data_IF_916058505160
#
_entry.id   IF_916058505160
#
_cell.length_a   1.000
_cell.length_b   1.000
_cell.length_c   1.000
_cell.angle_alpha   90.00
_cell.angle_beta   90.00
_cell.angle_gamma   90.00
#
_symmetry.space_group_name_H-M   'P 1'
#
loop_
_entity.id
_entity.type
_entity.pdbx_description
1 polymer ?
#
# COMPACT_ATOMS: atom_id res chain seq x y z
N UNK A 1 -51.89 -29.59 56.83
CA UNK A 1 -52.19 -28.36 55.61
C UNK A 1 -50.92 -27.33 55.50
N UNK A 2 -49.75 -27.15 56.30
CA UNK A 2 -48.67 -25.88 56.72
C UNK A 2 -47.71 -27.06 55.77
N UNK A 3 -47.58 -28.51 55.63
CA UNK A 3 -45.91 -29.29 55.03
C UNK A 3 -46.23 -29.47 53.76
N UNK A 4 -47.34 -29.36 52.83
CA UNK A 4 -47.44 -29.52 51.63
C UNK A 4 -46.79 -27.54 50.69
N UNK A 5 -47.20 -26.64 51.69
CA UNK A 5 -46.84 -25.45 51.43
C UNK A 5 -45.46 -24.92 51.83
N UNK A 6 -44.63 -25.67 53.10
CA UNK A 6 -43.29 -25.66 52.51
C UNK A 6 -42.25 -26.65 51.67
N UNK A 7 -42.56 -27.63 51.14
CA UNK A 7 -42.29 -28.49 49.68
C UNK A 7 -42.17 -27.81 48.83
N UNK A 8 -43.32 -26.98 48.80
CA UNK A 8 -43.45 -26.31 46.80
C UNK A 8 -42.79 -24.86 47.32
N UNK A 9 -42.29 -24.15 48.36
CA UNK A 9 -41.56 -23.27 48.11
C UNK A 9 -40.15 -23.56 48.52
N UNK A 10 -39.84 -25.06 49.25
CA UNK A 10 -38.30 -25.21 48.65
C UNK A 10 -37.77 -26.06 47.24
N UNK A 11 -38.86 -26.56 46.41
CA UNK A 11 -38.65 -26.75 45.38
C UNK A 11 -38.49 -25.50 44.46
N UNK A 12 -39.68 -24.79 44.74
CA UNK A 12 -39.22 -23.53 43.37
C UNK A 12 -38.03 -22.37 43.82
N UNK A 13 -37.37 -22.66 45.22
CA UNK A 13 -36.11 -21.94 45.41
C UNK A 13 -34.93 -22.54 45.10
N UNK A 14 -35.23 -23.97 44.59
CA UNK A 14 -33.77 -25.15 43.93
C UNK A 14 -33.45 -24.52 42.44
N UNK A 15 -35.04 -24.13 42.07
CA UNK A 15 -35.06 -24.19 40.48
C UNK A 15 -34.50 -22.86 39.76
N UNK A 16 -34.98 -21.45 41.17
CA UNK A 16 -33.63 -20.40 40.45
C UNK A 16 -32.37 -20.33 40.37
N UNK A 17 -31.63 -20.81 40.59
CA UNK A 17 -30.21 -21.49 40.93
C UNK A 17 -29.35 -22.01 39.87
N UNK A 18 -29.95 -22.41 38.59
CA UNK A 18 -29.35 -22.95 37.50
C UNK A 18 -29.18 -21.82 36.22
N UNK A 19 -29.85 -20.71 36.77
CA UNK A 19 -29.94 -20.36 35.42
C UNK A 19 -28.67 -18.80 35.13
N UNK A 20 -27.13 -19.24 35.46
CA UNK A 20 -26.55 -18.05 36.36
C UNK A 20 -24.86 -18.46 35.94
N UNK A 21 -24.88 -19.53 34.56
CA UNK A 21 -23.49 -19.31 34.70
C UNK A 21 -23.52 -19.16 32.61
N UNK A 22 -24.03 -18.40 32.66
CA UNK A 22 -23.64 -17.47 31.36
C UNK A 22 -21.85 -17.81 31.21
N UNK A 23 -20.94 -18.59 30.51
CA UNK A 23 -20.19 -18.60 30.01
C UNK A 23 -19.98 -16.99 29.23
N UNK A 24 -19.87 -15.86 29.46
CA UNK A 24 -19.59 -15.16 28.32
C UNK A 24 -17.93 -15.84 27.79
N UNK A 25 -17.67 -16.49 27.19
CA UNK A 25 -16.45 -16.61 26.74
C UNK A 25 -15.74 -14.88 26.31
N UNK A 26 -14.56 -14.88 26.74
CA UNK A 26 -13.86 -13.70 26.75
C UNK A 26 -14.15 -13.24 25.32
N UNK A 27 -14.03 -11.58 25.16
CA UNK A 27 -13.84 -10.89 24.03
C UNK A 27 -12.85 -11.57 23.26
N UNK A 28 -13.16 -12.00 21.84
CA UNK A 28 -11.99 -12.25 21.34
C UNK A 28 -10.79 -11.57 20.66
N UNK A 29 -9.48 -11.57 21.05
CA UNK A 29 -8.62 -10.37 20.60
C UNK A 29 -9.01 -10.16 19.48
N UNK A 30 -8.71 -8.69 19.27
CA UNK A 30 -9.33 -8.20 17.89
C UNK A 30 -7.80 -7.27 17.89
N UNK A 31 -7.33 -7.10 16.21
CA UNK A 31 -6.68 -5.74 15.87
C UNK A 31 -6.97 -5.29 14.50
N UNK A 32 -7.14 -4.25 14.43
CA UNK A 32 -7.84 -3.29 13.69
C UNK A 32 -6.73 -2.77 12.63
N UNK A 33 -7.32 -3.36 11.46
CA UNK A 33 -6.02 -2.52 10.50
C UNK A 33 -6.40 -1.36 9.64
N UNK A 34 -6.01 -0.76 9.11
CA UNK A 34 -6.06 0.42 8.23
C UNK A 34 -5.85 -0.32 7.00
N UNK A 35 -5.85 -0.17 5.90
CA UNK A 35 -4.71 -1.10 4.98
C UNK A 35 -5.10 0.18 3.60
N UNK A 36 -4.34 0.76 3.03
CA UNK A 36 -4.46 1.38 1.53
C UNK A 36 -3.83 0.24 0.61
N UNK A 37 -3.52 -0.83 0.70
CA UNK A 37 -3.43 -1.98 -0.44
C UNK A 37 -4.21 -2.74 -0.63
N UNK A 38 -4.67 -3.12 -1.34
CA UNK A 38 -5.90 -3.91 -2.22
C UNK A 38 -5.24 -5.31 -3.21
N UNK A 39 -4.28 -5.47 -2.26
CA UNK A 39 -3.50 -7.18 -2.89
C UNK A 39 -4.16 -8.17 -1.92
N UNK A 40 -4.13 -9.47 -2.68
CA UNK A 40 -5.06 -10.38 -2.07
C UNK A 40 -4.31 -11.42 -1.20
N UNK A 41 -2.77 -11.12 -1.43
CA UNK A 41 -2.09 -11.70 -0.57
C UNK A 41 -1.67 -11.06 0.72
N UNK A 42 -2.07 -9.59 0.92
CA UNK A 42 -2.44 -8.73 1.77
C UNK A 42 -3.40 -9.52 2.82
N UNK A 43 -4.29 -9.81 2.44
CA UNK A 43 -5.77 -10.67 3.09
C UNK A 43 -5.29 -12.42 3.36
N UNK A 44 -4.60 -12.64 2.60
CA UNK A 44 -4.18 -14.00 2.50
C UNK A 44 -3.20 -14.38 4.44
N UNK A 45 -2.62 -13.35 3.99
CA UNK A 45 -1.28 -13.41 5.50
C UNK A 45 -2.24 -12.54 6.51
N UNK A 46 -3.34 -11.94 6.20
CA UNK A 46 -4.77 -11.62 7.39
C UNK A 46 -4.99 -12.99 8.39
N UNK A 47 -5.32 -13.38 7.40
CA UNK A 47 -6.36 -14.66 7.35
C UNK A 47 -5.45 -15.75 7.85
N UNK A 48 -4.15 -15.82 7.58
CA UNK A 48 -3.15 -17.25 8.01
C UNK A 48 -2.82 -16.74 9.60
N UNK A 49 -2.90 -15.26 10.26
CA UNK A 49 -2.59 -14.66 11.60
C UNK A 49 -3.49 -15.25 11.45
N UNK A 50 -4.71 -14.93 11.73
CA UNK A 50 -5.86 -15.51 12.53
C UNK A 50 -6.24 -16.58 12.76
N UNK A 51 -5.60 -17.63 11.85
CA UNK A 51 -5.67 -19.21 12.06
C UNK A 51 -4.57 -20.00 13.17
N UNK A 52 -3.65 -19.04 12.93
CA UNK A 52 -2.22 -19.07 13.94
C UNK A 52 -2.80 -19.10 15.11
N UNK A 53 -3.23 -17.75 15.39
CA UNK A 53 -3.31 -17.09 16.97
C UNK A 53 -4.45 -16.40 17.66
N UNK A 54 -5.69 -17.41 16.52
CA UNK A 54 -6.76 -16.94 17.07
C UNK A 54 -7.11 -15.42 17.06
N UNK A 55 -6.47 -14.83 16.70
CA UNK A 55 -6.78 -13.06 17.12
C UNK A 55 -7.17 -13.08 15.67
N UNK A 56 -8.50 -11.99 15.43
CA UNK A 56 -9.64 -11.69 14.62
C UNK A 56 -8.64 -10.01 13.85
N UNK A 57 -8.46 -10.31 12.59
CA UNK A 57 -8.28 -8.97 11.93
C UNK A 57 -9.18 -8.57 11.47
N UNK A 58 -9.73 -7.22 11.35
CA UNK A 58 -10.57 -6.26 11.66
C UNK A 58 -9.95 -5.40 10.42
N UNK A 59 -10.03 -5.48 8.73
CA UNK A 59 -9.52 -4.80 8.06
C UNK A 59 -10.68 -3.49 6.98
N UNK A 60 -9.90 -2.70 7.05
CA UNK A 60 -10.73 -1.07 6.72
C UNK A 60 -9.80 -1.22 5.62
N UNK A 61 -10.17 -0.84 4.38
CA UNK A 61 -9.48 -0.66 2.86
C UNK A 61 -10.34 0.59 2.45
N UNK A 62 -9.20 1.49 2.43
CA UNK A 62 -9.53 3.15 1.42
C UNK A 62 -8.10 3.54 0.96
N UNK A 63 -8.54 4.51 0.18
CA UNK A 63 -6.89 5.10 -0.42
C UNK A 63 -6.39 6.05 0.65
N UNK A 64 -4.80 5.94 0.78
CA UNK A 64 -4.31 6.26 2.03
C UNK A 64 -4.68 7.64 2.62
N UNK A 65 -4.87 8.87 1.72
CA UNK A 65 -5.60 10.04 1.88
C UNK A 65 -7.12 10.27 2.86
N UNK A 66 -7.57 9.36 2.26
CA UNK A 66 -8.78 8.84 3.09
C UNK A 66 -8.77 8.18 4.42
N UNK A 67 -7.58 7.31 4.30
CA UNK A 67 -7.76 6.95 5.84
C UNK A 67 -6.54 8.05 6.93
N UNK A 68 -6.02 8.29 6.28
CA UNK A 68 -5.12 9.24 7.25
C UNK A 68 -6.59 10.77 7.65
N UNK A 69 -7.45 11.06 6.81
CA UNK A 69 -8.02 11.95 6.80
C UNK A 69 -9.49 11.18 8.35
N UNK A 70 -9.73 9.80 7.66
CA UNK A 70 -10.37 9.27 9.04
C UNK A 70 -9.60 9.27 10.46
N UNK A 71 -8.49 8.89 10.41
CA UNK A 71 -7.53 8.71 11.53
C UNK A 71 -8.03 10.47 12.42
N UNK A 72 -7.59 11.53 11.34
CA UNK A 72 -7.55 12.96 12.08
C UNK A 72 -8.94 12.86 12.91
N UNK A 73 -9.97 12.81 11.83
CA UNK A 73 -11.69 12.55 12.16
C UNK A 73 -11.55 11.85 13.75
N UNK A 74 -11.21 10.82 13.41
CA UNK A 74 -11.29 9.39 14.58
C UNK A 74 -10.35 10.52 15.96
N UNK A 75 -9.09 10.77 16.13
CA UNK A 75 -8.46 11.55 16.69
C UNK A 75 -8.00 10.65 18.06
N UNK A 76 -8.24 10.78 18.88
CA UNK A 76 -7.92 9.65 20.07
C UNK A 76 -8.65 9.03 20.10
N UNK A 77 -9.67 8.52 19.88
CA UNK A 77 -10.51 7.41 20.00
C UNK A 77 -10.71 6.25 18.71
N UNK A 78 -9.70 6.54 17.90
CA UNK A 78 -9.53 5.72 17.08
C UNK A 78 -9.39 4.61 16.90
N UNK A 79 -10.17 3.23 16.94
CA UNK A 79 -9.99 2.17 17.03
C UNK A 79 -8.87 1.61 16.30
N UNK A 80 -8.13 2.01 15.48
CA UNK A 80 -7.08 1.34 14.33
C UNK A 80 -5.99 1.14 15.22
N UNK A 81 -5.64 -0.17 15.31
CA UNK A 81 -3.80 -0.50 15.67
C UNK A 81 -2.60 -0.25 15.00
N UNK A 82 -3.06 -0.84 13.62
CA UNK A 82 -2.14 -0.65 12.28
C UNK A 82 -2.73 0.32 11.22
N UNK A 83 -1.77 1.14 10.91
CA UNK A 83 -2.29 1.50 9.42
C UNK A 83 -0.92 0.97 8.35
N UNK A 84 -1.40 0.49 7.02
CA UNK A 84 -0.13 -0.04 6.14
C UNK A 84 -0.59 0.83 4.95
N UNK A 85 0.52 1.16 4.51
CA UNK A 85 0.34 2.00 3.10
C UNK A 85 1.56 1.42 2.21
N UNK A 86 1.46 2.13 1.14
CA UNK A 86 2.33 1.29 -0.14
C UNK A 86 3.50 2.44 -0.01
N UNK A 87 3.52 3.69 0.50
CA UNK A 87 4.56 4.49 0.21
C UNK A 87 4.85 5.62 1.45
N UNK A 88 6.64 5.63 2.12
CA UNK A 88 6.83 6.03 3.04
C UNK A 88 6.54 7.51 3.51
N UNK A 89 5.51 8.31 2.22
CA UNK A 89 5.46 9.58 1.93
C UNK A 89 4.41 9.51 3.03
N UNK A 90 3.03 8.50 3.12
CA UNK A 90 2.29 8.67 3.76
C UNK A 90 2.37 8.18 4.81
N UNK A 91 3.71 7.95 5.80
CA UNK A 91 3.91 7.16 6.91
C UNK A 91 4.44 8.50 7.34
N UNK A 92 5.10 9.11 6.60
CA UNK A 92 6.06 10.71 7.38
C UNK A 92 4.29 11.78 7.62
N UNK A 93 3.55 11.80 6.64
CA UNK A 93 2.01 12.42 7.21
C UNK A 93 1.54 12.27 8.29
N UNK A 94 1.02 10.70 8.13
CA UNK A 94 0.73 9.77 9.49
C UNK A 94 1.20 10.42 10.70
N UNK A 95 2.64 10.28 10.80
CA UNK A 95 3.48 10.79 12.15
C UNK A 95 3.46 12.05 12.39
N UNK A 96 3.75 13.09 11.17
CA UNK A 96 3.32 14.59 11.69
C UNK A 96 2.17 15.13 12.46
N UNK A 97 0.79 14.41 11.84
CA UNK A 97 -0.05 14.74 12.74
C UNK A 97 0.20 13.67 13.86
N UNK A 98 0.61 13.21 14.21
CA UNK A 98 0.51 12.40 15.70
C UNK A 98 -0.31 11.37 16.15
N UNK A 99 -0.15 10.43 14.81
CA UNK A 99 -1.32 9.20 14.79
C UNK A 99 -0.43 7.45 14.47
N UNK A 100 0.87 7.94 14.26
CA UNK A 100 2.27 7.13 14.71
C UNK A 100 2.64 6.97 16.31
N UNK A 101 2.72 5.86 16.72
CA UNK A 101 3.86 5.57 17.74
C UNK A 101 4.82 4.84 17.51
N UNK A 102 6.02 4.96 18.26
CA UNK A 102 7.20 3.88 17.79
C UNK A 102 6.79 2.45 18.41
N UNK A 103 7.11 1.62 17.80
CA UNK A 103 7.16 0.22 17.32
C UNK A 103 8.64 -0.54 17.44
N UNK A 104 8.79 -1.05 18.63
CA UNK A 104 9.83 -1.69 18.99
C UNK A 104 9.50 -3.40 18.71
N UNK A 105 9.89 -4.11 17.78
CA UNK A 105 10.01 -5.46 17.58
C UNK A 105 11.35 -6.00 17.31
N UNK A 106 12.58 -6.33 17.95
CA UNK A 106 13.04 -7.51 17.96
C UNK A 106 13.04 -8.59 16.12
N UNK A 107 11.75 -9.05 16.23
CA UNK A 107 11.61 -9.39 14.66
C UNK A 107 11.57 -8.83 13.67
N UNK A 108 11.26 -7.60 13.63
CA UNK A 108 10.96 -6.41 12.61
C UNK A 108 12.88 -6.35 12.50
N UNK A 109 13.40 -5.76 13.79
CA UNK A 109 14.84 -5.40 13.24
C UNK A 109 15.70 -6.73 13.05
N UNK A 110 15.66 -7.70 13.37
CA UNK A 110 16.12 -8.73 12.83
C UNK A 110 16.11 -9.14 11.33
N UNK A 111 15.16 -9.06 10.56
CA UNK A 111 14.80 -9.14 9.25
C UNK A 111 14.41 -8.72 8.37
N UNK A 112 14.22 -7.27 8.56
CA UNK A 112 14.66 -6.07 7.87
C UNK A 112 15.52 -5.20 8.26
N UNK A 113 15.92 -4.90 6.61
CA UNK A 113 17.20 -4.02 6.63
C UNK A 113 17.20 -2.71 7.42
N UNK A 114 17.90 -1.99 8.00
CA UNK A 114 17.77 -0.84 8.65
C UNK A 114 17.68 0.77 7.82
N UNK A 115 18.23 0.42 6.87
CA UNK A 115 17.43 1.48 5.36
C UNK A 115 15.90 1.74 5.51
N UNK A 116 14.98 0.35 5.50
CA UNK A 116 13.87 0.20 5.58
C UNK A 116 13.36 0.18 6.91
N UNK A 117 13.80 0.59 7.68
CA UNK A 117 13.29 1.50 8.91
C UNK A 117 12.92 2.88 9.33
N UNK A 118 11.91 3.32 10.01
CA UNK A 118 12.59 4.93 10.36
C UNK A 118 13.84 4.81 11.49
N UNK A 119 13.97 5.90 11.66
CA UNK A 119 15.22 5.87 12.57
C UNK A 119 14.72 6.20 14.23
N UNK A 120 13.27 6.61 14.38
CA UNK A 120 12.91 6.59 15.48
C UNK A 120 11.94 5.58 15.41
N UNK A 121 11.60 4.67 14.94
CA UNK A 121 11.03 3.67 14.84
C UNK A 121 9.50 4.18 14.47
N UNK A 122 8.95 4.88 14.07
CA UNK A 122 7.71 4.96 13.63
C UNK A 122 7.43 4.00 12.86
N UNK A 123 7.90 3.88 11.86
CA UNK A 123 7.34 2.52 10.61
C UNK A 123 8.57 1.87 10.46
N UNK A 124 8.21 0.77 9.42
CA UNK A 124 8.87 -0.56 8.99
C UNK A 124 8.14 -0.59 7.32
N UNK A 125 9.37 -1.04 6.40
CA UNK A 125 8.91 -1.03 5.45
C UNK A 125 9.18 -2.66 4.75
N UNK A 126 8.19 -3.58 4.39
CA UNK A 126 8.10 -4.90 4.35
C UNK A 126 8.47 -4.87 3.00
N UNK A 127 8.02 -4.48 1.74
CA UNK A 127 8.28 -4.55 0.84
C UNK A 127 8.92 -3.26 0.25
N UNK A 128 9.62 -3.50 -1.16
CA UNK A 128 10.09 -2.69 -2.07
C UNK A 128 9.78 -2.67 -3.39
N UNK A 129 9.28 -1.86 -4.07
CA UNK A 129 9.63 -1.67 -5.46
C UNK A 129 10.35 -0.88 -6.07
N UNK A 130 10.75 -0.50 -6.97
CA UNK A 130 11.39 0.26 -8.50
C UNK A 130 10.28 0.96 -8.84
N UNK A 131 10.64 2.55 -9.49
CA UNK A 131 10.76 2.33 -10.59
C UNK A 131 11.38 2.58 -11.67
N UNK A 132 11.13 2.15 -13.01
CA UNK A 132 11.99 1.81 -13.95
C UNK A 132 11.69 2.20 -14.90
N UNK A 133 12.37 2.18 -16.23
CA UNK A 133 12.22 2.66 -17.46
C UNK A 133 11.65 1.43 -18.31
N UNK A 134 10.45 1.32 -18.84
CA UNK A 134 10.29 0.20 -19.92
C UNK A 134 9.89 1.24 -20.71
N UNK A 135 10.45 0.19 -21.83
CA UNK A 135 10.66 0.10 -23.57
C UNK A 135 10.23 -0.49 -24.42
N UNK A 136 9.79 -0.21 -26.24
CA UNK A 136 9.13 -0.91 -26.70
C UNK A 136 10.91 -1.95 -27.52
N UNK A 137 10.75 -2.98 -27.57
CA UNK A 137 12.30 -3.39 -27.81
C UNK A 137 12.51 -3.61 -29.53
N UNK A 138 11.51 -3.30 -30.03
CA UNK A 138 11.63 -3.34 -31.61
C UNK A 138 11.96 -1.54 -31.76
N UNK A 139 11.29 -0.40 -31.27
CA UNK A 139 11.61 0.71 -31.65
C UNK A 139 13.34 1.33 -30.69
N UNK A 140 13.22 0.70 -29.71
CA UNK A 140 14.70 1.85 -28.79
C UNK A 140 15.21 0.04 -28.87
N UNK A 141 16.71 0.90 -28.45
CA UNK A 141 17.90 0.11 -28.30
C UNK A 141 18.33 0.31 -26.84
N UNK A 142 18.28 -0.68 -26.02
CA UNK A 142 18.74 -0.67 -24.62
C UNK A 142 20.00 0.26 -24.21
N UNK A 143 20.76 0.36 -25.21
CA UNK A 143 22.35 1.24 -24.94
C UNK A 143 22.02 2.50 -25.53
N UNK A 144 21.35 2.63 -25.42
CA UNK A 144 20.10 4.59 -25.25
C UNK A 144 19.71 4.77 -23.91
N UNK A 145 18.97 3.81 -23.36
CA UNK A 145 18.76 4.09 -21.98
C UNK A 145 19.83 3.95 -21.25
N UNK A 146 19.66 4.76 -20.03
CA UNK A 146 20.59 4.90 -19.12
C UNK A 146 19.97 5.41 -17.56
N UNK A 147 20.06 6.84 -17.19
CA UNK A 147 18.96 7.53 -15.85
C UNK A 147 17.86 8.10 -16.50
N UNK A 148 17.14 8.30 -15.23
CA UNK A 148 16.10 9.01 -15.52
C UNK A 148 16.43 10.59 -16.25
N UNK A 149 17.42 11.31 -15.88
CA UNK A 149 17.76 12.87 -15.98
C UNK A 149 17.97 12.47 -17.84
N UNK A 150 18.57 11.31 -18.35
CA UNK A 150 19.02 11.05 -19.73
C UNK A 150 17.55 11.58 -20.59
N UNK A 151 16.33 10.79 -20.23
CA UNK A 151 14.87 11.59 -20.49
C UNK A 151 14.64 12.77 -21.08
N UNK A 152 15.68 13.38 -20.50
CA UNK A 152 15.16 14.99 -20.82
C UNK A 152 15.92 15.63 -22.42
N UNK A 153 16.49 14.58 -22.37
CA UNK A 153 17.43 14.91 -24.25
C UNK A 153 16.53 14.52 -25.18
N UNK A 154 17.09 15.59 -26.03
CA UNK A 154 15.69 15.55 -27.49
C UNK A 154 15.31 14.45 -28.09
N UNK A 155 16.42 13.28 -27.91
CA UNK A 155 15.77 12.00 -28.73
C UNK A 155 14.82 11.50 -28.31
N UNK A 156 14.64 12.22 -27.13
CA UNK A 156 12.77 11.89 -26.38
C UNK A 156 11.77 12.12 -26.96
N UNK A 157 12.02 13.29 -27.30
CA UNK A 157 10.67 14.12 -28.12
C UNK A 157 9.88 13.20 -28.53
N UNK A 158 8.54 13.62 -27.72
CA UNK A 158 7.42 12.71 -27.90
C UNK A 158 6.99 11.52 -27.62
N UNK A 159 8.18 11.03 -26.98
CA UNK A 159 8.14 9.72 -26.60
C UNK A 159 7.84 9.50 -24.98
N UNK A 160 7.66 10.11 -24.17
CA UNK A 160 7.94 9.54 -22.93
C UNK A 160 6.21 9.40 -22.70
N UNK A 161 6.00 8.19 -21.83
CA UNK A 161 4.33 7.74 -21.25
C UNK A 161 4.97 7.95 -19.93
N UNK A 162 3.83 8.82 -19.09
CA UNK A 162 3.78 9.09 -17.60
C UNK A 162 2.38 9.40 -17.16
N UNK A 163 2.44 8.68 -16.00
CA UNK A 163 0.81 9.02 -15.53
C UNK A 163 1.09 10.40 -14.81
N UNK A 164 -0.35 10.72 -14.01
CA UNK A 164 -0.34 12.01 -13.62
C UNK A 164 0.94 12.34 -12.65
N UNK A 165 1.45 13.34 -12.26
CA UNK A 165 2.45 13.99 -11.45
C UNK A 165 1.38 14.09 -9.60
N UNK A 166 -0.14 13.79 -9.77
CA UNK A 166 -0.66 13.81 -8.41
C UNK A 166 -0.85 12.42 -8.16
N UNK A 167 -0.07 11.48 -8.71
CA UNK A 167 0.10 10.15 -8.08
C UNK A 167 1.05 10.00 -7.35
N UNK A 168 1.37 9.49 -5.93
CA UNK A 168 2.36 9.24 -4.54
C UNK A 168 3.67 8.56 -5.39
N UNK A 169 3.76 7.95 -6.70
CA UNK A 169 5.05 7.12 -7.30
C UNK A 169 5.52 8.21 -7.64
N UNK A 170 5.28 9.19 -8.16
CA UNK A 170 5.16 9.98 -9.83
C UNK A 170 6.16 11.21 -8.36
N UNK A 171 5.05 11.60 -7.17
CA UNK A 171 5.74 12.50 -6.34
C UNK A 171 7.01 11.94 -5.60
N UNK A 172 7.46 10.60 -5.53
CA UNK A 172 8.15 9.68 -4.35
C UNK A 172 9.37 9.57 -5.15
N UNK A 173 9.02 9.50 -6.88
CA UNK A 173 10.32 9.92 -7.81
C UNK A 173 11.08 10.99 -7.74
N UNK A 174 10.20 12.33 -7.61
CA UNK A 174 10.27 13.81 -7.82
C UNK A 174 11.19 14.10 -6.50
N UNK A 175 10.51 13.31 -5.59
CA UNK A 175 11.33 13.56 -4.40
C UNK A 175 12.98 12.99 -3.87
N UNK A 176 12.75 11.84 -4.86
CA UNK A 176 14.22 10.96 -4.94
C UNK A 176 15.25 11.59 -6.02
N UNK A 177 14.57 12.37 -6.97
CA UNK A 177 15.64 13.46 -7.88
C UNK A 177 15.86 14.79 -7.25
N UNK A 178 15.22 15.21 -6.62
CA UNK A 178 15.42 16.53 -5.05
C UNK A 178 16.59 16.19 -4.51
N UNK A 179 16.15 15.26 -3.96
CA UNK A 179 17.66 14.47 -3.05
C UNK A 179 18.66 13.96 -3.48
N UNK A 180 18.90 13.12 -4.44
CA UNK A 180 20.28 13.31 -5.34
C UNK A 180 20.83 14.38 -5.93
N UNK A 181 20.23 15.52 -6.36
CA UNK A 181 20.42 16.61 -7.56
C UNK A 181 20.01 17.79 -6.77
N UNK A 182 18.99 18.28 -5.77
CA UNK A 182 19.07 19.20 -5.16
C UNK A 182 17.69 19.98 -6.42
N UNK A 183 17.03 21.17 -5.57
CA UNK A 183 15.88 21.61 -6.23
C UNK A 183 15.81 21.92 -7.54
N UNK A 184 16.72 22.80 -8.03
CA UNK A 184 17.07 23.59 -9.27
C UNK A 184 16.92 22.47 -10.25
N UNK A 185 17.67 21.15 -10.17
CA UNK A 185 18.05 20.10 -11.50
C UNK A 185 17.15 19.28 -11.32
N UNK A 186 16.52 19.42 -9.95
CA UNK A 186 14.86 18.49 -10.41
C UNK A 186 13.60 18.93 -10.81
N UNK A 187 13.28 20.46 -10.84
CA UNK A 187 12.93 21.28 -11.49
C UNK A 187 13.20 21.03 -13.27
N UNK A 188 14.34 21.21 -13.67
CA UNK A 188 14.63 21.36 -15.00
C UNK A 188 14.51 20.11 -15.54
N UNK A 189 14.94 18.69 -14.64
CA UNK A 189 14.18 17.07 -15.04
C UNK A 189 12.83 17.26 -15.38
N UNK A 190 12.15 17.79 -14.40
CA UNK A 190 10.60 17.33 -15.21
C UNK A 190 10.34 18.39 -15.87
N UNK A 191 10.55 19.73 -16.03
CA UNK A 191 10.33 20.42 -17.34
C UNK A 191 10.50 20.23 -18.35
N UNK A 192 12.06 19.16 -18.65
CA UNK A 192 12.34 18.04 -19.72
C UNK A 192 11.90 17.23 -20.36
N UNK A 193 11.14 16.37 -18.46
CA UNK A 193 10.29 15.09 -18.82
C UNK A 193 9.19 15.80 -19.41
N UNK A 194 8.12 16.91 -19.26
CA UNK A 194 6.75 17.29 -19.66
C UNK A 194 7.09 17.33 -21.27
N UNK A 195 8.16 18.30 -21.48
CA UNK A 195 8.60 18.49 -23.07
C UNK A 195 8.88 17.48 -23.83
N UNK A 196 9.23 16.11 -23.27
CA UNK A 196 9.18 14.99 -24.27
C UNK A 196 8.34 14.08 -23.99
N UNK A 197 6.81 14.25 -23.39
CA UNK A 197 5.96 13.39 -23.72
C UNK A 197 5.22 12.89 -24.64
N UNK A 198 4.43 12.07 -25.02
CA UNK A 198 4.22 11.53 -25.68
C UNK A 198 2.52 12.33 -25.84
N UNK A 199 2.00 12.18 -24.81
CA UNK A 199 0.48 12.71 -24.59
C UNK A 199 0.55 13.38 -23.28
N UNK A 200 -0.66 14.06 -23.24
CA UNK A 200 -1.10 14.57 -21.93
C UNK A 200 -1.16 13.38 -20.79
N UNK A 201 -0.37 13.09 -19.63
CA UNK A 201 -0.39 11.88 -18.01
C UNK A 201 -1.82 11.68 -18.30
N UNK A 202 -2.15 10.41 -18.59
CA UNK A 202 -3.38 9.87 -18.41
C UNK A 202 -3.11 8.20 -17.85
N UNK A 203 -4.06 7.80 -17.17
CA UNK A 203 -4.34 6.39 -16.47
C UNK A 203 -3.04 5.84 -15.42
N UNK A 204 -3.10 4.93 -15.21
CA UNK A 204 -2.58 3.94 -14.34
C UNK A 204 -0.83 3.20 -15.15
N UNK A 205 -0.17 2.79 -14.27
CA UNK A 205 1.14 2.54 -14.96
C UNK A 205 0.88 1.47 -16.05
N UNK A 206 -0.28 0.36 -15.96
CA UNK A 206 -0.59 -0.64 -16.71
C UNK A 206 -0.96 0.24 -18.08
N UNK A 207 -1.50 1.39 -18.35
CA UNK A 207 -2.15 1.92 -19.12
C UNK A 207 -0.79 2.67 -20.18
N UNK A 208 0.00 2.95 -19.04
CA UNK A 208 1.04 3.18 -20.00
C UNK A 208 2.13 2.26 -20.48
N UNK A 209 2.06 1.14 -20.48
CA UNK A 209 2.84 0.10 -20.75
C UNK A 209 1.95 -0.10 -22.28
N UNK A 210 0.36 -0.48 -22.02
CA UNK A 210 -0.05 -0.34 -22.92
C UNK A 210 -0.22 0.41 -24.05
N UNK A 211 -0.02 1.94 -23.37
CA UNK A 211 0.38 2.95 -24.39
C UNK A 211 1.84 2.81 -25.53
N UNK A 212 2.55 2.22 -25.20
CA UNK A 212 4.05 2.15 -25.82
C UNK A 212 3.54 0.93 -26.90
N UNK A 213 2.86 -0.34 -26.30
CA UNK A 213 2.73 -1.07 -26.99
C UNK A 213 1.42 -0.95 -28.52
N UNK A 214 0.84 0.16 -28.26
CA UNK A 214 -0.16 1.11 -29.05
C UNK A 214 0.77 1.66 -29.91
N UNK A 215 1.80 2.18 -30.16
CA UNK A 215 2.50 2.86 -30.28
C UNK A 215 2.60 4.39 -29.96
N UNK A 216 1.78 4.90 -29.54
CA UNK A 216 1.41 6.03 -28.42
C UNK A 216 2.77 6.71 -28.43
N UNK A 217 3.96 6.01 -27.39
CA UNK A 217 5.07 6.76 -27.22
C UNK A 217 6.25 5.29 -26.62
N UNK A 218 7.40 5.20 -26.65
CA UNK A 218 8.33 4.48 -27.18
C UNK A 218 9.00 4.02 -25.90
N UNK A 219 8.85 4.72 -24.56
CA UNK A 219 9.38 4.31 -23.43
C UNK A 219 8.31 5.27 -22.12
N UNK A 220 8.00 4.26 -21.45
CA UNK A 220 7.38 4.73 -19.76
C UNK A 220 8.26 4.85 -18.27
N UNK A 221 7.60 5.31 -17.47
CA UNK A 221 8.07 5.46 -16.33
C UNK A 221 7.36 4.55 -15.42
N UNK A 222 7.47 3.81 -15.19
CA UNK A 222 6.30 2.58 -14.46
C UNK A 222 7.20 2.02 -13.74
N UNK A 223 6.34 1.26 -12.13
CA UNK A 223 6.83 0.29 -11.21
C UNK A 223 6.83 -0.84 -11.78
N UNK A 224 7.86 -1.63 -11.24
CA UNK A 224 8.72 -3.35 -12.18
C UNK A 224 7.35 -3.93 -11.78
N UNK A 225 6.59 -4.13 -10.65
CA UNK A 225 5.83 -5.46 -10.50
C UNK A 225 4.55 -5.32 -11.63
N UNK A 226 4.36 -3.76 -11.85
CA UNK A 226 3.10 -3.74 -13.10
C UNK A 226 3.66 -4.98 -14.37
N UNK A 227 4.94 -4.88 -14.55
CA UNK A 227 5.40 -5.64 -16.04
C UNK A 227 5.15 -6.99 -15.76
N UNK A 228 5.53 -7.37 -14.36
CA UNK A 228 4.94 -8.86 -13.78
C UNK A 228 3.58 -9.37 -13.73
N UNK A 229 2.90 -7.94 -13.64
CA UNK A 229 1.39 -8.32 -13.71
C UNK A 229 0.26 -8.86 -14.56
N UNK A 230 1.10 -7.63 -15.68
CA UNK A 230 1.34 -7.93 -17.11
C UNK A 230 1.54 -9.22 -17.54
N UNK A 231 2.57 -9.99 -17.50
CA UNK A 231 3.44 -10.66 -18.17
C UNK A 231 2.16 -12.11 -17.44
N UNK A 232 1.70 -11.86 -16.15
CA UNK A 232 1.13 -13.40 -15.62
C UNK A 232 -0.85 -13.34 -15.39
N UNK A 233 -0.65 -12.19 -16.63
CA UNK A 233 -2.34 -12.06 -16.47
C UNK A 233 -3.28 -13.08 -17.18
N UNK A 234 -4.61 -13.33 -16.88
CA UNK A 234 -5.18 -14.40 -17.51
C UNK A 234 -5.85 -13.69 -19.26
N UNK A 235 -5.96 -12.47 -19.39
CA UNK A 235 -6.05 -11.92 -20.57
C UNK A 235 -4.34 -12.05 -21.37
N UNK A 236 -4.75 -13.08 -22.76
CA UNK A 236 -3.69 -12.73 -23.89
C UNK A 236 -3.31 -11.51 -24.13
N UNK A 237 -4.36 -10.85 -24.44
CA UNK A 237 -3.50 -9.76 -24.97
C UNK A 237 -2.60 -8.72 -23.98
N UNK A 238 -2.72 -8.58 -22.32
CA UNK A 238 -2.06 -7.97 -21.69
C UNK A 238 -0.68 -8.50 -21.85
N UNK A 239 -0.25 -10.17 -21.87
CA UNK A 239 0.73 -10.95 -21.56
C UNK A 239 1.71 -10.59 -23.00
N UNK A 240 0.64 -10.33 -24.25
CA UNK A 240 1.11 -10.26 -25.59
C UNK A 240 1.90 -8.60 -25.63
N UNK A 241 1.02 -7.20 -24.75
CA UNK A 241 1.68 -6.04 -24.60
C UNK A 241 3.04 -6.37 -23.94
N UNK A 242 3.13 -7.02 -22.81
CA UNK A 242 4.09 -6.83 -21.96
C UNK A 242 5.52 -7.82 -22.41
N UNK A 243 5.15 -8.43 -23.96
CA UNK A 243 6.37 -9.50 -23.81
C UNK A 243 6.89 -8.57 -25.47
N UNK A 244 6.55 -7.30 -25.59
CA UNK A 244 6.53 -6.36 -26.75
C UNK A 244 7.85 -5.45 -26.14
#
# INVERSE_FOLDING_TARGET
>A
MNILKNTILLFSLSLGLIVATSCSSPPAEEVNVYSARHYQTDEDLFRKFTEETGIRVNLIKAGADQLINRLELEGATSPADLFITADAGYMLQAREIGFLQPMESSVTEGIVPSYLHDSEGYWTGFTKRARVIVYDTARVDPSDLSTYEALTGPRWQEKILVRTSQNAYNQTLMASIVAANGEEAALDWAKGIVANMAQEPRGNDRDQVKAIAAGVGDVAIVNTYYIGLLLHSSNEEERRVARQ
#
